data_IF_966325126855
#
_entry.id   IF_966325126855
#
_cell.length_a   1.000
_cell.length_b   1.000
_cell.length_c   1.000
_cell.angle_alpha   90.00
_cell.angle_beta   90.00
_cell.angle_gamma   90.00
#
_symmetry.space_group_name_H-M   'P 1'
#
loop_
_entity.id
_entity.type
_entity.pdbx_description
1 polymer ?
#
# COMPACT_ATOMS: atom_id res chain seq x y z
N UNK A 1 -1.28 21.69 6.89
CA UNK A 1 -0.98 20.67 5.59
C UNK A 1 -2.53 20.35 4.90
N UNK A 2 -2.56 20.56 3.44
CA UNK A 2 -3.37 21.07 2.61
C UNK A 2 -3.98 19.43 2.71
N UNK A 3 -5.62 19.76 2.20
CA UNK A 3 -5.99 18.64 1.67
C UNK A 3 -5.92 18.00 0.47
N UNK A 4 -5.74 16.69 0.58
CA UNK A 4 -5.57 15.73 -0.32
C UNK A 4 -6.32 14.92 -0.85
N UNK A 5 -6.46 14.36 -2.07
CA UNK A 5 -7.84 13.04 -2.44
C UNK A 5 -7.41 11.97 -2.48
N UNK A 6 -7.53 10.91 -2.13
CA UNK A 6 -7.17 9.31 -2.21
C UNK A 6 -8.10 8.79 -2.62
N UNK A 7 -7.90 7.42 -2.93
CA UNK A 7 -8.92 6.53 -3.77
C UNK A 7 -9.02 6.02 -2.23
N UNK A 8 -10.48 5.37 -1.54
CA UNK A 8 -11.09 4.56 -0.68
C UNK A 8 -11.82 3.69 -2.13
N UNK A 9 -11.20 2.47 -1.35
CA UNK A 9 -12.38 1.30 -1.67
C UNK A 9 -11.79 0.28 -0.90
N UNK A 10 -12.18 -1.02 -0.43
CA UNK A 10 -11.94 -1.91 -0.04
C UNK A 10 -12.62 -3.01 -0.41
N UNK A 11 -11.67 -4.42 -0.57
CA UNK A 11 -11.83 -5.96 -1.45
C UNK A 11 -13.22 -6.03 -1.07
N UNK A 12 -14.01 -6.62 -2.23
CA UNK A 12 -15.57 -7.24 -2.13
C UNK A 12 -15.61 -8.10 -0.73
N UNK A 13 -14.82 -8.94 -0.62
CA UNK A 13 -14.58 -9.73 0.04
C UNK A 13 -15.08 -9.50 1.63
N UNK A 14 -14.68 -8.26 2.15
CA UNK A 14 -14.87 -7.35 3.61
C UNK A 14 -16.47 -7.22 3.63
N UNK A 15 -17.04 -6.71 2.31
CA UNK A 15 -18.98 -6.51 2.36
C UNK A 15 -19.50 -7.23 2.98
N UNK A 16 -19.30 -8.80 2.86
CA UNK A 16 -20.47 -9.96 3.73
C UNK A 16 -19.94 -9.75 4.94
N UNK A 17 -18.31 -9.29 5.49
CA UNK A 17 -18.46 -9.58 6.79
C UNK A 17 -17.96 -8.55 7.56
N UNK A 18 -18.68 -7.47 6.79
CA UNK A 18 -18.21 -5.76 7.43
C UNK A 18 -19.01 -5.38 8.79
N UNK A 19 -19.91 -6.55 9.37
CA UNK A 19 -20.77 -6.41 10.30
C UNK A 19 -19.70 -7.33 11.81
N UNK A 20 -18.87 -7.62 11.79
CA UNK A 20 -17.73 -8.36 12.35
C UNK A 20 -16.77 -6.98 12.67
N UNK A 21 -16.40 -6.51 11.01
CA UNK A 21 -15.23 -5.78 10.80
C UNK A 21 -15.39 -4.26 10.89
N UNK A 22 -16.73 -3.32 11.61
CA UNK A 22 -16.84 -2.50 11.34
C UNK A 22 -16.07 -1.88 12.93
N UNK A 23 -16.13 -2.40 13.67
CA UNK A 23 -15.16 -2.33 15.14
C UNK A 23 -13.72 -1.86 14.72
N UNK A 24 -12.92 -2.33 13.62
CA UNK A 24 -11.66 -2.23 13.17
C UNK A 24 -11.43 -1.08 12.29
N UNK A 25 -12.04 -1.33 11.18
CA UNK A 25 -12.24 -0.16 10.02
C UNK A 25 -13.36 0.80 9.87
N UNK A 26 -13.39 1.74 9.49
CA UNK A 26 -14.41 2.76 8.72
C UNK A 26 -14.36 2.50 7.55
N UNK A 27 -16.09 2.26 7.44
CA UNK A 27 -16.28 2.37 5.89
C UNK A 27 -15.74 2.86 4.66
N UNK A 28 -15.24 1.94 3.69
CA UNK A 28 -14.93 2.93 2.57
C UNK A 28 -15.71 3.36 1.57
N UNK A 29 -15.63 3.82 0.80
CA UNK A 29 -16.89 4.98 -0.01
C UNK A 29 -17.47 3.70 -1.57
N UNK A 30 -16.26 2.36 -1.90
CA UNK A 30 -16.64 1.42 -1.96
C UNK A 30 -16.09 0.32 -1.99
N UNK A 31 -16.83 -0.93 -1.63
CA UNK A 31 -16.80 -2.65 -1.87
C UNK A 31 -16.33 -3.05 -3.15
N UNK A 32 -15.23 -3.43 -3.92
CA UNK A 32 -15.13 -4.09 -5.01
C UNK A 32 -14.21 -4.97 -5.34
N UNK A 33 -14.50 -5.65 -6.51
CA UNK A 33 -13.10 -6.24 -6.56
C UNK A 33 -12.19 -5.95 -7.61
N UNK A 34 -12.29 -4.50 -8.01
CA UNK A 34 -11.36 -3.51 -8.60
C UNK A 34 -10.00 -2.95 -7.64
N UNK A 35 -10.16 -3.15 -6.03
CA UNK A 35 -9.49 -2.36 -5.54
C UNK A 35 -8.02 -2.90 -5.53
N UNK A 36 -7.56 -4.01 -5.81
CA UNK A 36 -6.23 -4.78 -6.31
C UNK A 36 -6.04 -4.60 -7.74
N UNK A 37 -6.14 -4.04 -8.63
CA UNK A 37 -5.70 -3.19 -9.64
C UNK A 37 -4.72 -2.14 -9.78
N UNK A 38 -3.70 -2.63 -10.64
CA UNK A 38 -2.35 -1.99 -10.49
C UNK A 38 -2.51 -0.69 -10.89
N UNK A 39 -3.18 -0.01 -11.27
CA UNK A 39 -3.19 1.51 -11.91
C UNK A 39 -5.38 1.48 -11.10
N UNK A 40 -5.70 2.15 -10.42
CA UNK A 40 -7.07 2.56 -10.36
C UNK A 40 -7.44 3.36 -11.59
N UNK A 41 -9.04 3.68 -11.62
CA UNK A 41 -9.65 3.99 -12.53
C UNK A 41 -10.59 5.23 -11.91
N UNK A 42 -10.60 6.14 -12.49
CA UNK A 42 -11.94 6.98 -11.91
C UNK A 42 -13.52 6.85 -11.34
N UNK A 43 -13.54 5.24 -11.91
CA UNK A 43 -14.40 4.19 -11.21
C UNK A 43 -14.34 4.02 -9.62
N UNK A 44 -13.00 4.27 -9.10
CA UNK A 44 -13.22 4.11 -7.58
C UNK A 44 -13.20 5.67 -7.16
N UNK A 45 -14.17 5.80 -6.25
CA UNK A 45 -14.11 6.96 -5.50
C UNK A 45 -13.34 7.28 -4.82
N UNK A 46 -13.19 8.44 -4.23
CA UNK A 46 -11.92 9.45 -3.82
C UNK A 46 -12.27 9.96 -2.78
N UNK A 47 -11.83 10.27 -1.82
CA UNK A 47 -11.97 10.99 -0.39
C UNK A 47 -10.88 11.87 -0.01
N UNK A 48 -11.53 13.02 0.46
CA UNK A 48 -11.22 14.03 0.93
C UNK A 48 -9.65 13.68 2.26
N UNK A 49 -8.80 14.21 2.39
CA UNK A 49 -7.79 13.42 3.39
C UNK A 49 -7.41 14.86 4.41
N UNK A 50 -7.32 14.83 5.35
CA UNK A 50 -5.72 15.83 5.90
C UNK A 50 -4.97 14.94 5.97
N UNK A 51 -4.83 14.12 5.84
CA UNK A 51 -3.12 13.36 5.96
C UNK A 51 -3.06 12.47 4.49
N UNK A 52 -2.47 11.52 4.98
CA UNK A 52 -1.55 10.63 3.60
C UNK A 52 -2.19 9.98 3.10
N UNK A 53 -2.22 9.47 1.73
CA UNK A 53 -2.95 8.65 1.61
C UNK A 53 -2.21 6.93 1.66
N UNK A 54 -2.81 5.55 1.58
CA UNK A 54 -2.30 4.20 2.24
C UNK A 54 -2.86 3.37 1.69
N UNK A 55 -2.30 1.92 1.29
CA UNK A 55 -2.64 0.88 0.94
C UNK A 55 -2.43 0.36 2.10
N UNK A 56 -3.27 -0.32 2.44
CA UNK A 56 -3.17 -1.99 3.46
C UNK A 56 -3.59 -3.13 2.34
N UNK A 57 -2.26 -4.00 2.76
CA UNK A 57 -2.97 -5.51 2.07
C UNK A 57 -2.89 -6.83 3.48
N UNK A 58 -4.00 -7.01 3.31
CA UNK A 58 -4.13 -8.09 3.76
C UNK A 58 -3.94 -10.09 3.18
N UNK A 59 -2.82 -10.54 3.63
CA UNK A 59 -3.10 -11.84 3.19
C UNK A 59 -4.25 -12.57 3.23
N UNK A 60 -4.73 -13.37 1.85
CA UNK A 60 -5.69 -13.79 1.67
C UNK A 60 -5.42 -15.46 1.84
N UNK A 61 -5.73 -16.09 2.41
CA UNK A 61 -5.55 -17.88 2.44
C UNK A 61 -6.87 -18.94 2.23
N UNK A 62 -6.84 -19.41 1.73
CA UNK A 62 -7.81 -20.57 1.37
C UNK A 62 -6.48 -21.82 1.77
N UNK A 63 -7.51 -22.94 2.54
CA UNK A 63 -7.50 -24.21 3.00
C UNK A 63 -5.50 -23.44 3.59
N UNK A 64 -4.90 -23.03 4.19
CA UNK A 64 -3.63 -22.71 4.57
C UNK A 64 -2.94 -22.16 3.59
N UNK A 65 -3.25 -21.91 1.71
CA UNK A 65 -2.46 -21.56 0.79
C UNK A 65 -3.08 -19.92 1.06
N UNK A 66 -1.67 -19.82 0.77
CA UNK A 66 -2.06 -17.78 0.33
C UNK A 66 -2.35 -17.71 -1.61
N UNK A 67 -3.57 -17.18 -1.49
CA UNK A 67 -4.22 -17.19 -2.48
C UNK A 67 -3.77 -15.92 -3.22
N UNK A 68 -4.85 -14.77 -2.72
CA UNK A 68 -3.86 -13.44 -3.05
C UNK A 68 -4.12 -12.32 -1.72
N UNK A 69 -4.06 -11.34 -2.12
CA UNK A 69 -4.57 -10.25 -0.98
C UNK A 69 -5.35 -9.70 -1.05
N UNK A 70 -6.48 -8.96 -0.23
CA UNK A 70 -7.32 -8.28 -0.23
C UNK A 70 -7.22 -6.42 0.12
N UNK A 71 -6.99 -5.81 -0.48
CA UNK A 71 -6.53 -4.65 -0.73
C UNK A 71 -7.54 -3.80 0.15
N UNK A 72 -7.70 -2.46 1.08
CA UNK A 72 -8.22 -1.67 1.57
C UNK A 72 -7.12 0.24 0.91
N UNK A 73 -7.65 0.81 0.58
CA UNK A 73 -7.37 2.22 0.51
C UNK A 73 -8.39 3.06 1.18
N UNK A 74 -7.21 4.00 1.81
CA UNK A 74 -7.91 5.14 2.47
C UNK A 74 -7.01 6.29 2.89
N UNK A 75 -7.32 6.93 3.79
CA UNK A 75 -6.62 8.10 4.44
C UNK A 75 -5.80 7.00 6.07
N UNK A 76 -4.44 7.62 5.92
CA UNK A 76 -3.76 7.39 7.60
C UNK A 76 -4.58 7.74 8.28
N UNK A 77 -5.02 8.59 8.61
CA UNK A 77 -6.24 8.85 10.10
C UNK A 77 -7.08 8.59 10.00
N UNK A 78 -7.81 8.20 8.64
CA UNK A 78 -9.60 7.89 9.24
C UNK A 78 -9.49 6.49 8.18
N UNK A 79 -8.61 5.22 8.11
CA UNK A 79 -8.81 3.79 7.59
C UNK A 79 -9.10 3.29 9.04
N UNK A 80 -8.80 3.34 9.93
CA UNK A 80 -9.11 2.87 11.28
C UNK A 80 -9.44 3.56 12.47
N UNK A 81 -10.89 2.34 12.65
CA UNK A 81 -11.59 3.35 13.54
C UNK A 81 -11.22 3.98 14.86
N UNK A 82 -10.12 3.30 15.38
CA UNK A 82 -9.13 3.39 16.47
C UNK A 82 -7.63 4.35 16.12
N UNK A 83 -7.48 4.49 14.76
CA UNK A 83 -6.74 4.86 14.57
C UNK A 83 -5.06 3.63 14.25
N UNK A 84 -4.14 4.42 13.51
CA UNK A 84 -3.08 3.30 13.65
C UNK A 84 -2.32 4.04 14.89
N UNK A 85 -0.81 3.15 15.71
CA UNK A 85 -0.04 3.31 16.49
C UNK A 85 0.95 4.43 15.63
N UNK A 86 0.65 5.76 16.57
CA UNK A 86 1.36 6.97 16.22
C UNK A 86 2.81 6.30 16.09
N UNK A 87 3.61 5.85 17.28
CA UNK A 87 5.15 5.31 17.42
C UNK A 87 5.46 4.55 16.34
N UNK A 88 4.50 3.39 16.10
CA UNK A 88 4.70 2.21 14.64
C UNK A 88 4.72 3.49 13.77
N UNK A 89 3.88 4.26 13.24
CA UNK A 89 3.82 5.37 12.00
C UNK A 89 4.92 6.32 12.21
N UNK A 90 5.81 6.77 13.21
CA UNK A 90 6.89 7.16 12.90
C UNK A 90 8.11 6.35 12.74
N UNK A 91 8.12 5.05 13.72
CA UNK A 91 9.67 4.84 13.66
C UNK A 91 9.59 3.56 12.65
N UNK A 92 8.60 3.39 12.06
CA UNK A 92 8.90 2.88 10.39
C UNK A 92 9.02 3.93 9.36
N UNK A 93 8.57 5.00 9.80
CA UNK A 93 8.69 6.77 9.08
C UNK A 93 7.49 6.52 7.80
N UNK A 94 6.29 5.96 7.89
CA UNK A 94 5.00 6.09 7.27
C UNK A 94 4.62 7.85 6.28
N UNK A 95 5.06 7.77 7.47
CA UNK A 95 4.84 9.77 7.68
C UNK A 95 5.57 10.51 7.18
N UNK A 96 7.03 10.33 6.38
CA UNK A 96 8.63 10.61 6.13
C UNK A 96 8.47 10.84 4.57
N UNK A 97 8.05 9.18 4.18
CA UNK A 97 8.32 8.17 3.02
C UNK A 97 7.66 8.02 2.28
N UNK A 98 7.57 7.54 1.10
CA UNK A 98 6.63 6.73 -0.04
C UNK A 98 7.09 5.09 0.82
N UNK A 99 6.63 4.18 1.39
CA UNK A 99 7.19 2.97 1.50
C UNK A 99 6.28 1.84 2.17
N UNK A 100 6.46 0.88 2.13
CA UNK A 100 5.50 -0.59 2.51
C UNK A 100 6.02 -1.26 3.22
N UNK A 101 5.95 -1.93 4.29
CA UNK A 101 6.60 -2.65 5.63
C UNK A 101 4.85 -3.69 5.81
N UNK A 102 5.30 -4.98 6.01
CA UNK A 102 4.86 -5.88 7.06
C UNK A 102 4.52 -6.22 8.03
N UNK A 103 3.85 -5.89 8.59
CA UNK A 103 3.69 -5.41 10.39
C UNK A 103 2.72 -6.52 11.51
N UNK A 104 3.16 -6.69 12.20
CA UNK A 104 1.74 -7.61 13.19
C UNK A 104 0.88 -6.36 13.36
N UNK A 105 -0.32 -6.81 13.45
CA UNK A 105 -1.38 -6.05 13.61
C UNK A 105 -1.32 -5.43 15.15
N UNK A 106 -0.95 -6.12 15.79
CA UNK A 106 -1.19 -5.56 16.96
C UNK A 106 0.34 -4.42 17.40
N UNK A 107 1.31 -4.48 16.43
CA UNK A 107 2.04 -3.15 16.44
C UNK A 107 1.50 -2.69 15.94
N UNK A 108 0.61 -2.57 15.02
CA UNK A 108 0.59 -1.38 14.18
C UNK A 108 -1.10 -0.46 14.54
N UNK A 109 -1.75 -1.08 14.75
CA UNK A 109 -3.13 -0.80 15.51
C UNK A 109 -3.52 -0.69 16.57
N UNK A 110 -4.04 0.53 16.83
CA UNK A 110 -3.92 1.35 18.53
C UNK A 110 -5.28 0.05 18.97
N UNK A 111 -4.99 -0.80 20.05
CA UNK A 111 -5.32 -1.57 20.52
C UNK A 111 -6.84 -0.36 21.76
N UNK A 112 -8.24 -0.86 20.99
CA UNK A 112 -8.92 0.04 22.13
C UNK A 112 -9.44 -0.56 23.05
N UNK A 113 -10.00 0.27 24.41
CA UNK A 113 -10.26 -0.41 25.27
C UNK A 113 -10.88 -1.50 25.61
N UNK A 114 -11.92 -1.40 24.77
CA UNK A 114 -13.30 -2.28 24.68
C UNK A 114 -13.16 -3.32 23.19
N UNK A 115 -11.76 -3.73 22.79
CA UNK A 115 -11.39 -4.57 21.64
C UNK A 115 -11.52 -6.14 22.91
N UNK A 116 -12.95 -6.67 22.70
CA UNK A 116 -12.82 -7.99 23.27
C UNK A 116 -12.03 -9.32 22.00
N UNK A 117 -11.78 -8.78 21.05
CA UNK A 117 -11.03 -9.49 20.26
C UNK A 117 -9.79 -9.14 20.07
N UNK A 118 -8.77 -10.37 20.17
CA UNK A 118 -7.73 -9.52 20.01
C UNK A 118 -7.69 -10.22 18.38
N UNK A 119 -6.70 -9.25 17.67
CA UNK A 119 -6.40 -8.56 16.04
C UNK A 119 -4.81 -9.33 16.02
N UNK A 120 -4.91 -10.67 15.31
CA UNK A 120 -3.78 -11.37 14.61
C UNK A 120 -3.42 -11.28 13.67
N UNK A 121 -2.17 -11.78 13.10
CA UNK A 121 -1.65 -12.04 11.99
C UNK A 121 -0.42 -10.55 11.51
N UNK A 122 -0.15 -10.74 10.63
CA UNK A 122 0.47 -9.61 9.95
C UNK A 122 0.15 -8.80 9.09
N UNK A 123 0.27 -7.56 8.52
CA UNK A 123 -0.67 -6.71 7.50
C UNK A 123 0.43 -5.70 6.65
N UNK A 124 0.08 -6.11 5.57
CA UNK A 124 1.57 -5.03 4.81
C UNK A 124 0.80 -3.38 4.89
N UNK A 125 1.58 -2.72 5.24
CA UNK A 125 0.57 -0.92 5.16
C UNK A 125 1.97 -0.44 4.37
N UNK A 126 1.13 0.41 2.91
CA UNK A 126 1.77 1.47 2.28
C UNK A 126 1.47 2.72 2.12
N UNK A 127 2.95 3.63 2.50
CA UNK A 127 2.07 5.08 2.19
C UNK A 127 2.76 5.67 1.36
N UNK A 128 2.00 6.73 0.72
CA UNK A 128 2.39 7.63 0.03
C UNK A 128 2.13 9.17 -0.55
N UNK A 129 2.52 9.75 -0.80
CA UNK A 129 2.07 11.49 -0.86
C UNK A 129 1.37 11.76 -2.35
N UNK A 130 0.45 12.92 -1.76
CA UNK A 130 -0.27 13.75 -2.67
C UNK A 130 -1.26 12.66 -3.30
N UNK A 131 -1.89 14.01 -4.13
CA UNK A 131 -3.45 13.31 -4.27
C UNK A 131 -3.37 12.14 -5.45
N UNK A 132 -4.23 11.68 -5.11
CA UNK A 132 -4.70 9.78 -5.68
C UNK A 132 -2.96 8.90 -5.80
N UNK A 133 -2.40 9.20 -5.16
CA UNK A 133 -1.07 8.44 -5.11
C UNK A 133 -1.45 6.76 -4.53
N UNK A 134 -2.61 6.52 -3.97
CA UNK A 134 -2.72 5.34 -3.93
C UNK A 134 -3.67 5.03 -4.67
N UNK A 135 -3.37 5.03 -5.66
CA UNK A 135 -4.03 4.48 -6.84
C UNK A 135 -3.02 3.44 -7.49
N UNK A 136 -1.72 4.06 -7.79
CA UNK A 136 -0.66 2.76 -8.10
C UNK A 136 -0.14 2.11 -7.33
N UNK A 137 -0.03 0.56 -7.79
CA UNK A 137 0.17 -0.67 -6.35
C UNK A 137 1.90 -0.44 -6.28
N UNK A 138 2.35 0.61 -4.97
CA UNK A 138 3.88 -0.11 -4.88
C UNK A 138 4.53 -1.01 -4.98
N UNK A 139 4.01 -2.28 -5.52
CA UNK A 139 4.53 -3.68 -5.55
C UNK A 139 4.87 -3.33 -7.08
N UNK A 140 5.03 -2.36 -7.76
CA UNK A 140 5.15 -2.15 -9.26
C UNK A 140 6.28 -0.85 -9.52
N UNK A 141 6.93 -0.88 -8.06
CA UNK A 141 7.70 0.72 -8.17
C UNK A 141 9.05 0.12 -7.78
N UNK A 142 9.72 -1.07 -8.35
CA UNK A 142 11.22 -1.07 -8.97
C UNK A 142 11.90 -1.83 -10.23
N UNK A 143 11.22 -1.09 -11.36
CA UNK A 143 12.51 -1.06 -11.88
C UNK A 143 13.84 -1.97 -11.44
N UNK A 144 14.05 -2.72 -11.22
CA UNK A 144 15.45 -3.15 -11.14
C UNK A 144 16.27 -3.01 -12.42
N UNK A 145 16.64 -1.54 -12.31
CA UNK A 145 17.86 -1.18 -13.29
C UNK A 145 19.35 -2.19 -12.84
N UNK A 146 19.39 -2.96 -13.64
CA UNK A 146 20.18 -3.44 -13.28
C UNK A 146 21.70 -3.53 -14.05
N UNK A 147 22.62 -2.80 -13.08
CA UNK A 147 23.63 -2.57 -13.05
C UNK A 147 24.23 -3.14 -13.95
N UNK A 148 24.57 -4.10 -14.18
CA UNK A 148 25.09 -4.65 -15.75
C UNK A 148 24.45 -4.46 -16.85
N UNK A 149 23.24 -3.99 -17.23
CA UNK A 149 22.99 -3.36 -18.57
C UNK A 149 23.53 -1.99 -19.06
N UNK A 150 24.01 -0.99 -17.66
CA UNK A 150 25.12 -0.26 -17.74
C UNK A 150 26.48 -0.35 -18.18
N UNK A 151 27.40 -1.32 -17.76
CA UNK A 151 28.49 -2.28 -17.77
C UNK A 151 28.52 -2.01 -18.77
N UNK A 152 27.82 -3.40 -19.73
CA UNK A 152 27.46 -3.85 -20.78
C UNK A 152 27.71 -2.82 -22.06
N UNK A 153 26.82 -2.22 -21.58
CA UNK A 153 26.80 -0.57 -23.07
C UNK A 153 27.96 0.34 -22.86
N UNK A 154 28.48 0.03 -21.77
CA UNK A 154 29.75 1.03 -21.72
C UNK A 154 30.47 0.12 -22.51
N UNK A 155 30.82 -0.69 -22.51
CA UNK A 155 31.77 -1.66 -22.98
C UNK A 155 32.01 -2.17 -23.96
N UNK A 156 30.65 -2.26 -25.13
CA UNK A 156 30.08 -2.25 -26.19
C UNK A 156 30.75 -0.59 -26.66
N UNK A 157 30.32 0.28 -26.35
CA UNK A 157 30.83 1.50 -27.00
C UNK A 157 32.73 2.05 -26.81
N UNK A 158 33.09 1.56 -25.50
CA UNK A 158 34.44 0.87 -25.76
C UNK A 158 35.09 0.36 -27.11
N UNK A 159 34.66 -0.84 -27.38
CA UNK A 159 34.71 -1.88 -28.06
C UNK A 159 34.60 -1.51 -29.73
N UNK A 160 33.33 -0.26 -29.99
CA UNK A 160 33.35 0.57 -30.87
C UNK A 160 34.20 1.80 -31.38
N UNK A 161 34.64 2.39 -30.28
CA UNK A 161 35.47 3.56 -30.17
C UNK A 161 37.11 2.81 -30.17
N UNK A 162 37.29 1.69 -29.91
CA UNK A 162 38.42 1.05 -30.65
C UNK A 162 38.81 0.42 -31.78
N UNK A 163 38.02 0.03 -32.60
CA UNK A 163 38.00 -0.27 -33.83
C UNK A 163 37.60 0.75 -34.29
N UNK A 164 36.92 2.04 -34.27
CA UNK A 164 37.30 2.97 -35.01
C UNK A 164 38.31 3.63 -35.17
N UNK A 165 39.34 3.66 -34.13
CA UNK A 165 40.83 3.94 -34.57
C UNK A 165 41.70 3.03 -35.24
N UNK A 166 41.14 1.57 -35.42
CA UNK A 166 42.19 0.64 -36.48
C UNK A 166 41.81 1.50 -37.65
N UNK A 167 40.92 1.89 -38.15
CA UNK A 167 40.35 1.90 -39.69
C UNK A 167 41.46 3.13 -40.50
#
# INVERSE_FOLDING_TARGET
>A
MGEIECFSCMSLSYRDKWEHLKSIYNEPKTFTNRCNERKLTDQIPLVTCGSICVTLLEPDFEAGVLIDYKYIRGCVDTLLVNGFNESALHTHRFQESDQCRSLPRTQLYKVGRVQDRAVYGDVTLCSCFGTRCNGVSSAAARPCLSPTFFVFFVYLVKLFLLRADLR
#
